data_IF_051696357806
#
_entry.id   IF_051696357806
#
_cell.length_a   1.000
_cell.length_b   1.000
_cell.length_c   1.000
_cell.angle_alpha   90.00
_cell.angle_beta   90.00
_cell.angle_gamma   90.00
#
_symmetry.space_group_name_H-M   'P 1'
#
loop_
_entity.id
_entity.type
_entity.pdbx_description
1 polymer ?
#
# COMPACT_ATOMS: atom_id res chain seq x y z
N UNK A 1 33.56 15.92 63.59
CA UNK A 1 33.99 16.65 62.67
C UNK A 1 33.20 17.81 62.78
N UNK A 2 33.39 18.82 62.66
CA UNK A 2 32.86 19.75 62.04
C UNK A 2 33.32 20.56 60.87
N UNK A 3 32.28 20.52 59.86
CA UNK A 3 33.15 21.02 58.57
C UNK A 3 32.49 22.29 58.42
N UNK A 4 33.75 22.90 58.25
CA UNK A 4 33.39 24.49 58.30
C UNK A 4 33.08 24.99 56.71
N UNK A 5 31.73 25.18 57.13
CA UNK A 5 30.90 25.86 56.43
C UNK A 5 31.11 27.08 55.36
N UNK A 6 32.06 27.85 56.15
CA UNK A 6 32.34 29.06 55.59
C UNK A 6 33.92 29.20 54.14
N UNK A 7 34.45 27.64 54.29
CA UNK A 7 34.81 27.43 53.64
C UNK A 7 35.17 26.82 52.50
N UNK A 8 33.51 26.19 52.79
CA UNK A 8 32.62 25.03 51.91
C UNK A 8 31.66 26.11 50.55
N UNK A 9 31.32 27.13 51.00
CA UNK A 9 30.68 27.95 50.82
C UNK A 9 31.79 29.52 49.47
N UNK A 10 33.06 29.22 49.89
CA UNK A 10 34.41 29.91 48.93
C UNK A 10 34.47 29.32 47.98
N UNK A 11 33.94 27.80 48.15
CA UNK A 11 34.83 27.26 46.69
C UNK A 11 33.28 26.61 45.88
N UNK A 12 32.04 26.62 46.88
CA UNK A 12 30.82 26.03 45.68
C UNK A 12 30.65 27.30 44.67
N UNK A 13 30.35 28.10 45.56
CA UNK A 13 29.62 29.55 44.63
C UNK A 13 31.13 29.98 43.12
N UNK A 14 31.62 29.70 43.55
CA UNK A 14 32.75 29.61 42.15
C UNK A 14 32.59 28.68 41.07
N UNK A 15 32.94 27.05 41.55
CA UNK A 15 32.22 26.37 40.92
C UNK A 15 31.04 26.52 39.79
N UNK A 16 29.68 26.78 40.94
CA UNK A 16 28.45 26.89 40.41
C UNK A 16 28.35 28.20 39.17
N UNK A 17 29.01 29.09 39.46
CA UNK A 17 29.41 30.02 38.65
C UNK A 17 29.68 29.50 36.94
N UNK A 18 30.98 28.93 37.42
CA UNK A 18 31.38 28.39 35.78
C UNK A 18 30.40 27.02 35.78
N UNK A 19 29.57 26.36 36.28
CA UNK A 19 28.86 25.55 35.50
C UNK A 19 27.74 26.11 35.04
N UNK A 20 27.13 27.24 35.28
CA UNK A 20 26.32 28.23 35.15
C UNK A 20 26.67 28.87 33.64
N UNK A 21 27.90 29.11 33.36
CA UNK A 21 28.65 29.73 32.57
C UNK A 21 28.34 28.70 31.10
N UNK A 22 28.93 27.40 31.41
CA UNK A 22 29.11 26.27 30.80
C UNK A 22 27.98 26.21 30.25
N UNK A 23 26.87 25.65 31.04
CA UNK A 23 25.61 25.57 31.04
C UNK A 23 25.01 26.39 29.39
N UNK A 24 24.96 28.03 29.69
CA UNK A 24 24.60 29.07 29.03
C UNK A 24 25.57 28.64 27.44
N UNK A 25 26.68 29.01 27.72
CA UNK A 25 28.07 28.22 26.50
C UNK A 25 26.98 27.67 25.60
N UNK A 26 27.00 26.57 25.96
CA UNK A 26 26.58 25.06 25.88
C UNK A 26 25.20 25.23 25.36
N UNK A 27 24.30 25.67 25.87
CA UNK A 27 22.97 26.29 25.10
C UNK A 27 22.94 27.26 24.27
N UNK A 28 23.83 28.71 23.83
CA UNK A 28 23.95 29.16 22.79
C UNK A 28 24.51 28.54 21.71
N UNK A 29 25.45 27.91 21.92
CA UNK A 29 26.17 26.82 20.99
C UNK A 29 25.32 25.76 20.09
N UNK A 30 24.47 25.47 21.11
CA UNK A 30 23.55 24.85 20.67
C UNK A 30 22.15 25.29 19.69
N UNK A 31 21.94 26.54 20.17
CA UNK A 31 20.77 27.04 19.18
C UNK A 31 21.34 27.78 18.07
N UNK A 32 22.82 27.98 18.00
CA UNK A 32 23.24 28.05 16.32
C UNK A 32 23.62 27.24 15.58
N UNK A 33 24.13 26.16 16.31
CA UNK A 33 23.94 24.71 15.12
C UNK A 33 22.26 24.36 14.68
N UNK A 34 21.30 24.65 15.61
CA UNK A 34 20.01 23.96 14.97
C UNK A 34 19.65 25.32 14.12
N UNK A 35 19.84 26.48 13.98
CA UNK A 35 19.85 27.52 12.83
C UNK A 35 20.17 27.29 11.72
N UNK A 36 21.71 26.98 11.85
CA UNK A 36 22.86 26.47 10.31
C UNK A 36 21.63 25.54 9.39
N UNK A 37 20.90 24.27 10.54
CA UNK A 37 20.69 22.73 9.40
C UNK A 37 19.37 23.12 9.52
N UNK A 38 18.31 24.32 9.11
CA UNK A 38 17.47 24.49 8.84
C UNK A 38 16.99 25.43 7.92
N UNK A 39 16.37 25.06 6.54
CA UNK A 39 15.91 26.13 5.82
C UNK A 39 14.56 26.82 5.61
N UNK A 40 13.88 27.70 5.31
CA UNK A 40 12.74 28.23 5.58
C UNK A 40 11.68 27.20 4.95
N UNK A 41 10.81 27.58 5.29
CA UNK A 41 9.23 26.56 4.54
C UNK A 41 8.99 26.98 3.15
N UNK A 42 9.06 28.08 2.59
CA UNK A 42 9.69 28.26 1.22
C UNK A 42 10.15 28.12 0.57
N UNK A 43 11.75 28.07 1.16
CA UNK A 43 12.75 27.48 0.60
C UNK A 43 12.36 26.11 0.20
N UNK A 44 12.23 25.29 1.39
CA UNK A 44 11.36 24.06 0.93
C UNK A 44 10.69 23.54 0.15
N UNK A 45 10.02 24.64 -0.19
CA UNK A 45 8.73 24.61 -0.99
C UNK A 45 9.24 24.60 -2.26
N UNK A 46 9.95 25.40 -2.91
CA UNK A 46 10.54 25.60 -3.81
C UNK A 46 11.54 24.58 -4.57
N UNK A 47 12.11 23.84 -3.23
CA UNK A 47 13.03 22.77 -4.03
C UNK A 47 11.97 21.63 -4.41
N UNK A 48 11.16 21.28 -3.36
CA UNK A 48 10.08 20.22 -3.63
C UNK A 48 9.23 20.43 -4.66
N UNK A 49 8.92 21.82 -5.55
CA UNK A 49 8.09 21.72 -6.55
C UNK A 49 8.94 21.77 -7.97
N UNK A 50 10.08 22.40 -7.75
CA UNK A 50 11.46 22.03 -8.67
C UNK A 50 11.77 20.11 -8.76
N UNK A 51 12.09 20.21 -7.72
CA UNK A 51 12.41 18.20 -7.84
C UNK A 51 11.03 17.36 -8.80
N UNK A 52 9.85 18.06 -8.43
CA UNK A 52 8.54 17.39 -9.13
C UNK A 52 8.81 17.96 -10.47
N UNK A 53 8.90 19.28 -10.65
CA UNK A 53 8.60 19.48 -11.75
C UNK A 53 9.77 19.08 -13.06
N UNK A 54 10.93 18.86 -12.49
CA UNK A 54 12.04 18.33 -13.65
C UNK A 54 11.93 16.83 -13.48
N UNK A 55 12.18 16.01 -12.15
CA UNK A 55 12.50 15.07 -12.29
C UNK A 55 11.54 14.09 -12.00
N UNK A 56 10.26 14.28 -11.66
CA UNK A 56 8.67 13.44 -11.71
C UNK A 56 8.15 13.85 -13.06
N UNK A 57 8.07 14.77 -13.16
CA UNK A 57 6.71 15.03 -14.19
C UNK A 57 7.52 15.41 -15.72
N UNK A 58 8.79 15.78 -16.04
CA UNK A 58 9.51 15.73 -16.96
C UNK A 58 9.01 16.79 -18.09
N UNK A 59 8.14 17.62 -17.66
CA UNK A 59 7.39 18.53 -19.05
C UNK A 59 5.59 17.66 -19.76
N UNK A 60 5.83 17.08 -18.80
CA UNK A 60 4.53 15.97 -19.29
C UNK A 60 2.89 16.85 -18.76
N UNK A 61 3.45 17.44 -17.49
CA UNK A 61 2.42 18.23 -16.43
C UNK A 61 3.02 19.56 -15.33
N UNK A 62 2.51 20.54 -15.08
CA UNK A 62 3.06 21.44 -14.07
C UNK A 62 2.52 21.51 -13.07
N UNK A 63 3.57 21.28 -11.81
CA UNK A 63 2.99 20.86 -10.29
C UNK A 63 2.92 22.67 -9.96
N UNK A 64 1.92 23.10 -9.39
CA UNK A 64 1.91 24.45 -8.37
C UNK A 64 1.33 24.15 -7.10
N UNK A 65 2.56 25.16 -6.55
CA UNK A 65 2.14 25.24 -4.91
C UNK A 65 1.06 25.67 -4.81
N UNK A 66 0.67 24.87 -4.03
CA UNK A 66 -1.04 25.45 -2.99
C UNK A 66 -0.91 26.19 -2.04
N UNK A 67 -0.09 25.41 -0.57
CA UNK A 67 0.71 25.95 0.80
C UNK A 67 1.80 25.23 1.24
N UNK A 68 2.44 25.52 2.21
CA UNK A 68 3.56 25.10 2.71
C UNK A 68 3.24 25.08 4.22
N UNK A 69 3.33 24.38 5.28
CA UNK A 69 2.77 24.58 6.79
C UNK A 69 4.50 23.45 7.38
N UNK A 70 4.27 24.05 8.91
CA UNK A 70 5.30 23.10 9.50
C UNK A 70 4.81 22.12 10.13
N UNK A 71 4.53 20.89 10.05
CA UNK A 71 4.05 19.68 11.13
C UNK A 71 4.95 18.80 11.88
N UNK A 72 4.65 19.06 12.90
CA UNK A 72 5.60 17.14 13.16
C UNK A 72 7.02 17.59 13.47
N UNK A 73 7.75 18.17 12.87
CA UNK A 73 9.36 18.80 12.68
C UNK A 73 9.50 18.49 11.79
N UNK A 74 8.60 18.13 10.47
CA UNK A 74 9.14 18.62 8.97
C UNK A 74 7.70 19.78 8.31
N UNK A 75 8.50 19.78 6.92
CA UNK A 75 7.45 20.68 6.45
C UNK A 75 6.27 19.97 5.45
N UNK A 76 5.31 20.27 5.28
CA UNK A 76 3.91 19.60 4.99
C UNK A 76 3.96 20.99 3.63
N UNK A 77 3.91 19.86 2.29
CA UNK A 77 3.82 20.96 1.11
C UNK A 77 2.61 20.41 0.22
N UNK A 78 1.73 21.55 0.45
CA UNK A 78 0.97 21.17 -0.55
C UNK A 78 0.71 21.74 -1.91
N UNK A 79 0.50 20.93 -2.92
CA UNK A 79 0.88 21.03 -4.25
C UNK A 79 -0.45 20.50 -5.21
N UNK A 80 -0.97 21.13 -6.37
CA UNK A 80 -1.61 20.74 -7.63
C UNK A 80 -0.77 20.20 -8.92
N UNK A 81 -1.40 18.92 -9.77
CA UNK A 81 -1.12 18.28 -10.82
C UNK A 81 -2.16 18.64 -11.71
N UNK A 82 -2.76 19.48 -12.73
CA UNK A 82 -3.80 19.17 -13.37
C UNK A 82 -4.86 19.54 -12.69
N UNK A 83 -4.66 19.82 -11.61
CA UNK A 83 -5.98 20.23 -10.72
C UNK A 83 -6.48 19.14 -9.67
N UNK A 84 -5.68 18.37 -9.51
CA UNK A 84 -5.37 16.86 -8.70
C UNK A 84 -4.52 17.43 -7.15
N UNK A 85 -4.78 17.52 -5.91
CA UNK A 85 -4.21 17.31 -4.87
C UNK A 85 -3.54 16.45 -4.38
N UNK A 86 -1.92 16.83 -3.97
CA UNK A 86 -0.77 15.99 -3.34
C UNK A 86 -0.30 16.79 -2.14
N UNK A 87 0.28 16.14 -1.37
CA UNK A 87 1.12 16.39 0.01
C UNK A 87 2.23 15.83 -0.06
N UNK A 88 3.25 16.76 -0.21
CA UNK A 88 4.82 15.97 -0.13
C UNK A 88 4.99 16.17 1.28
N UNK A 89 5.92 15.73 2.07
CA UNK A 89 6.55 16.48 3.11
C UNK A 89 8.26 16.28 2.82
N UNK A 90 8.71 17.44 3.19
CA UNK A 90 9.89 17.75 3.55
C UNK A 90 11.41 17.33 4.58
N UNK A 91 12.47 17.20 5.00
CA UNK A 91 12.79 17.29 6.42
C UNK A 91 13.12 18.95 6.39
N UNK A 92 12.96 19.62 7.83
CA UNK A 92 13.87 21.10 8.00
C UNK A 92 14.71 21.53 7.72
N UNK A 93 15.96 20.17 7.07
CA UNK A 93 16.95 20.79 5.94
C UNK A 93 17.04 20.88 4.99
N UNK A 94 15.69 20.21 4.19
CA UNK A 94 15.88 20.56 3.15
C UNK A 94 16.70 19.15 2.35
N UNK A 95 16.70 18.11 2.60
CA UNK A 95 17.54 16.65 2.24
C UNK A 95 16.28 15.81 1.75
N UNK A 96 15.65 15.68 2.37
CA UNK A 96 14.78 14.37 2.35
C UNK A 96 13.29 15.06 1.86
N UNK A 97 12.87 13.74 1.13
CA UNK A 97 11.26 14.99 0.48
C UNK A 97 10.61 13.10 0.54
N UNK A 98 9.48 13.12 1.09
CA UNK A 98 8.60 11.76 1.45
C UNK A 98 7.54 12.11 0.54
N UNK A 99 6.97 11.37 -0.26
CA UNK A 99 5.74 11.38 -0.81
C UNK A 99 4.64 10.88 -0.31
N UNK A 100 4.66 10.22 0.55
CA UNK A 100 3.44 10.00 1.80
C UNK A 100 3.82 9.52 3.13
N UNK A 101 2.93 10.10 3.28
CA UNK A 101 3.06 10.21 5.37
C UNK A 101 1.51 10.53 6.01
N UNK A 102 1.30 9.75 6.91
CA UNK A 102 -0.05 9.31 8.17
C UNK A 102 0.26 9.89 8.90
N UNK A 103 -1.09 10.42 9.69
CA UNK A 103 -0.65 10.35 11.07
C UNK A 103 -0.48 9.13 12.03
N UNK A 104 0.43 8.93 12.77
CA UNK A 104 -0.15 8.00 13.43
C UNK A 104 -1.00 8.16 14.93
N UNK A 105 -1.90 7.29 15.01
CA UNK A 105 -2.85 7.27 15.99
C UNK A 105 -2.14 7.16 17.78
N UNK A 106 -2.29 8.64 18.02
CA UNK A 106 -1.20 8.66 19.42
C UNK A 106 -2.53 7.73 20.57
N UNK A 107 -1.28 6.92 21.17
CA UNK A 107 -1.41 5.99 21.75
C UNK A 107 -2.09 6.32 23.17
N UNK A 108 -3.31 6.42 23.08
CA UNK A 108 -4.53 6.65 24.09
C UNK A 108 -5.59 7.24 24.03
N UNK A 109 -7.00 7.04 23.19
CA UNK A 109 -7.86 7.09 23.31
C UNK A 109 -8.89 5.89 21.89
N UNK A 110 -8.67 4.70 22.10
CA UNK A 110 -9.77 4.04 21.55
C UNK A 110 -10.84 3.87 22.05
N UNK A 111 -11.51 4.62 21.91
CA UNK A 111 -13.26 4.41 22.00
C UNK A 111 -13.84 5.76 21.45
N UNK A 112 -13.29 7.07 20.95
CA UNK A 112 -14.01 8.01 20.19
C UNK A 112 -13.67 8.27 18.63
N UNK A 113 -12.86 7.23 18.05
CA UNK A 113 -12.25 7.97 16.66
C UNK A 113 -12.93 6.38 15.76
N UNK A 114 -13.57 5.27 16.20
CA UNK A 114 -14.02 4.28 15.33
C UNK A 114 -15.45 4.63 14.18
N UNK A 115 -15.84 6.05 14.77
CA UNK A 115 -16.67 6.29 14.02
C UNK A 115 -16.99 7.55 13.17
N UNK A 116 -15.43 8.25 13.02
CA UNK A 116 -15.26 9.38 11.80
C UNK A 116 -14.60 8.80 10.55
N UNK A 117 -13.38 7.54 11.05
CA UNK A 117 -12.96 6.80 9.65
C UNK A 117 -13.85 6.41 8.93
N UNK A 118 -14.86 5.54 9.14
CA UNK A 118 -15.84 4.62 8.79
C UNK A 118 -15.92 5.58 7.50
N UNK A 119 -16.25 6.63 7.80
CA UNK A 119 -16.94 7.30 6.92
C UNK A 119 -16.66 8.66 5.49
N UNK A 120 -15.43 8.61 5.68
CA UNK A 120 -14.53 8.99 4.74
C UNK A 120 -14.19 8.32 3.50
N UNK A 121 -14.18 7.20 3.55
CA UNK A 121 -13.74 6.44 2.16
C UNK A 121 -15.68 5.84 0.97
N UNK A 122 -16.36 6.22 1.86
CA UNK A 122 -17.87 5.89 1.45
C UNK A 122 -18.24 6.94 0.42
N UNK A 123 -17.84 7.78 0.24
CA UNK A 123 -18.18 9.16 -0.26
C UNK A 123 -19.03 9.04 -1.66
N UNK A 124 -17.76 8.15 -2.45
CA UNK A 124 -17.88 8.08 -3.66
C UNK A 124 -17.68 6.63 -4.57
N UNK A 125 -18.44 5.57 -3.63
CA UNK A 125 -18.38 4.30 -4.65
C UNK A 125 -20.04 4.39 -4.92
N UNK A 126 -20.34 4.45 -6.80
CA UNK A 126 -20.79 4.27 -7.25
C UNK A 126 -21.58 3.42 -6.72
N UNK A 127 -23.02 3.23 -6.63
CA UNK A 127 -24.08 1.78 -6.04
C UNK A 127 -24.65 1.21 -7.54
N UNK A 128 -24.77 -0.34 -7.41
CA UNK A 128 -24.62 -0.99 -8.38
C UNK A 128 -26.40 -2.06 -7.40
N UNK A 129 -26.92 -2.95 -8.67
CA UNK A 129 -28.06 -3.64 -7.81
C UNK A 129 -26.69 -5.04 -6.93
N UNK A 130 -25.99 -5.41 -8.08
CA UNK A 130 -24.68 -6.38 -8.07
C UNK A 130 -23.51 -5.24 -7.67
N UNK A 131 -23.22 -5.15 -6.51
CA UNK A 131 -21.49 -4.46 -6.39
C UNK A 131 -20.90 -5.56 -6.82
N UNK A 132 -19.25 -5.03 -7.71
CA UNK A 132 -18.56 -5.75 -8.42
C UNK A 132 -17.07 -5.17 -7.85
N UNK A 133 -16.39 -6.05 -7.18
CA UNK A 133 -14.69 -6.09 -6.71
C UNK A 133 -14.17 -6.50 -7.69
N UNK A 134 -13.01 -5.61 -7.88
CA UNK A 134 -12.12 -6.28 -8.90
C UNK A 134 -10.91 -5.77 -8.10
N UNK A 135 -10.25 -7.34 -7.43
CA UNK A 135 -8.44 -7.02 -6.90
C UNK A 135 -7.66 -7.37 -7.99
N UNK A 136 -6.50 -6.32 -8.12
CA UNK A 136 -5.82 -6.46 -8.78
C UNK A 136 -4.26 -6.61 -7.89
N UNK A 137 -3.76 -7.49 -8.24
CA UNK A 137 -2.43 -8.28 -7.82
C UNK A 137 -1.73 -8.79 -8.57
N UNK A 138 0.04 -9.64 -7.76
CA UNK A 138 0.71 -10.39 -8.37
C UNK A 138 0.94 -11.38 -7.84
N UNK A 139 0.53 -13.15 -8.04
CA UNK A 139 0.37 -13.93 -7.39
C UNK A 139 1.74 -14.26 -6.34
N UNK A 140 3.28 -13.70 -5.98
CA UNK A 140 3.65 -13.29 -5.22
C UNK A 140 4.47 -12.14 -4.63
N UNK A 141 3.44 -11.40 -4.62
CA UNK A 141 3.53 -9.59 -3.80
C UNK A 141 3.07 -9.86 -2.90
N UNK A 142 3.90 -9.95 -1.72
CA UNK A 142 3.47 -9.91 -0.40
C UNK A 142 2.74 -9.58 -0.05
N UNK A 143 2.10 -7.78 -0.52
CA UNK A 143 1.18 -7.13 0.02
C UNK A 143 -0.34 -7.40 -0.73
N UNK A 144 0.10 -8.24 -2.06
CA UNK A 144 -1.18 -9.40 -2.86
C UNK A 144 -1.60 -10.18 -2.09
N UNK A 145 -1.04 -11.00 -1.67
CA UNK A 145 -1.28 -12.06 -1.16
C UNK A 145 -2.18 -11.80 0.19
N UNK A 146 -1.34 -10.66 0.93
CA UNK A 146 -2.19 -10.62 2.34
C UNK A 146 -3.67 -10.03 1.70
N UNK A 147 -3.69 -8.88 0.81
CA UNK A 147 -5.20 -8.65 0.56
C UNK A 147 -5.99 -9.81 -0.01
N UNK A 148 -5.41 -10.55 -0.25
CA UNK A 148 -6.24 -12.39 -1.15
C UNK A 148 -6.76 -13.09 -0.14
N UNK A 149 -5.27 -12.79 1.09
CA UNK A 149 -6.28 -13.44 2.59
C UNK A 149 -7.11 -12.81 2.95
N UNK A 150 -7.04 -11.61 3.14
CA UNK A 150 -7.98 -10.48 3.91
C UNK A 150 -9.83 -10.31 2.87
N UNK A 151 -9.23 -10.34 1.69
CA UNK A 151 -10.78 -10.75 0.38
C UNK A 151 -10.90 -11.74 0.41
N UNK A 152 -11.02 -13.13 0.63
CA UNK A 152 -11.05 -14.26 0.54
C UNK A 152 -12.10 -14.60 1.19
N UNK A 153 -12.43 -14.34 3.14
CA UNK A 153 -13.37 -14.16 3.67
C UNK A 153 -14.65 -13.50 3.29
N UNK A 154 -14.60 -12.43 2.84
CA UNK A 154 -15.48 -11.39 2.42
C UNK A 154 -15.90 -12.05 1.05
N UNK A 155 -15.14 -12.66 0.29
CA UNK A 155 -16.23 -13.48 -1.15
C UNK A 155 -16.56 -14.50 -0.84
N UNK A 156 -16.29 -14.91 0.10
CA UNK A 156 -16.95 -16.03 0.57
C UNK A 156 -18.82 -16.05 1.22
N UNK A 157 -18.09 -14.54 2.09
CA UNK A 157 -19.69 -13.83 2.44
C UNK A 157 -20.50 -13.73 1.65
N UNK A 158 -20.14 -12.93 0.44
CA UNK A 158 -21.06 -12.31 -0.43
C UNK A 158 -21.07 -13.36 -1.46
N UNK A 159 -20.97 -14.54 -1.30
CA UNK A 159 -21.24 -15.36 -2.78
C UNK A 159 -22.27 -15.59 -3.23
N UNK A 160 -22.00 -15.14 -4.46
CA UNK A 160 -23.65 -15.02 -5.24
C UNK A 160 -23.88 -13.01 -5.01
N UNK A 161 -23.55 -12.90 -4.01
CA UNK A 161 -24.19 -11.62 -3.99
C UNK A 161 -23.93 -10.61 -4.45
N UNK A 162 -21.81 -10.70 -4.37
CA UNK A 162 -21.42 -9.56 -5.43
C UNK A 162 -20.53 -10.71 -6.20
N UNK A 163 -19.96 -9.49 -7.23
CA UNK A 163 -19.30 -10.02 -8.21
C UNK A 163 -17.44 -9.57 -7.85
N UNK A 164 -16.77 -10.32 -7.19
CA UNK A 164 -15.88 -10.27 -6.24
C UNK A 164 -14.64 -11.43 -7.43
N UNK A 165 -14.00 -10.70 -7.68
CA UNK A 165 -13.17 -11.34 -9.20
C UNK A 165 -11.77 -10.64 -8.67
N UNK A 166 -10.43 -11.86 -9.28
CA UNK A 166 -8.91 -11.64 -9.02
C UNK A 166 -8.18 -10.96 -10.60
N UNK A 167 -7.97 -10.22 -10.46
CA UNK A 167 -6.88 -9.84 -11.55
C UNK A 167 -5.21 -9.84 -11.27
N UNK A 168 -4.66 -9.50 -12.29
CA UNK A 168 -3.59 -9.26 -12.34
C UNK A 168 -2.69 -8.24 -12.77
N UNK A 169 -1.34 -7.85 -12.09
CA UNK A 169 -0.87 -6.32 -13.18
C UNK A 169 0.29 -6.87 -14.05
N UNK A 170 0.15 -6.67 -15.20
CA UNK A 170 0.87 -6.98 -15.85
C UNK A 170 2.50 -6.03 -16.60
N UNK A 171 3.01 -6.34 -16.52
CA UNK A 171 3.90 -4.95 -17.06
C UNK A 171 4.11 -4.93 -18.70
N UNK A 172 4.52 -4.16 -19.29
CA UNK A 172 5.53 -4.40 -20.33
C UNK A 172 6.51 -3.83 -20.57
N UNK A 173 7.70 -4.40 -21.05
CA UNK A 173 9.17 -4.30 -21.15
C UNK A 173 9.70 -3.96 -19.82
N UNK A 174 9.04 -5.12 -18.45
CA UNK A 174 10.27 -5.37 -17.50
C UNK A 174 11.01 -5.68 -17.59
N UNK A 175 12.16 -4.37 -16.93
CA UNK A 175 13.93 -4.91 -16.71
C UNK A 175 14.22 -5.00 -17.58
N UNK A 176 13.78 -4.35 -19.05
CA UNK A 176 14.45 -4.50 -20.94
C UNK A 176 13.77 -5.97 -21.29
N UNK A 177 12.89 -6.42 -20.60
CA UNK A 177 11.81 -7.77 -21.47
C UNK A 177 13.26 -9.22 -20.92
N UNK A 178 12.42 -9.92 -22.03
CA UNK A 178 13.67 -11.29 -21.79
C UNK A 178 12.34 -12.75 -21.26
N UNK A 179 12.67 -13.11 -21.71
CA UNK A 179 12.39 -14.75 -20.96
C UNK A 179 12.09 -15.37 -19.48
N UNK A 180 13.06 -14.71 -18.56
CA UNK A 180 13.15 -14.36 -17.09
C UNK A 180 11.86 -13.84 -16.65
N UNK A 181 11.43 -12.67 -17.33
CA UNK A 181 10.20 -11.65 -16.90
C UNK A 181 9.24 -12.36 -17.42
N UNK A 182 8.96 -12.19 -19.10
CA UNK A 182 7.59 -12.22 -19.63
C UNK A 182 7.63 -13.58 -20.73
N UNK A 183 6.43 -13.26 -20.98
CA UNK A 183 5.92 -14.94 -21.62
C UNK A 183 6.19 -14.74 -23.00
N UNK A 184 6.00 -13.38 -23.94
CA UNK A 184 5.93 -13.55 -25.05
C UNK A 184 7.35 -13.13 -25.42
N UNK A 185 7.46 -13.00 -27.09
CA UNK A 185 8.80 -12.47 -27.54
C UNK A 185 8.54 -11.06 -27.62
N UNK A 186 7.56 -10.51 -27.71
CA UNK A 186 7.36 -8.94 -27.65
C UNK A 186 7.24 -7.83 -26.60
N UNK A 187 7.67 -9.12 -25.38
CA UNK A 187 8.18 -8.37 -23.92
C UNK A 187 6.91 -7.30 -23.76
N UNK A 188 5.64 -8.10 -24.02
CA UNK A 188 4.46 -7.21 -23.48
C UNK A 188 4.06 -7.59 -22.23
N UNK A 189 4.04 -8.93 -22.21
CA UNK A 189 3.39 -9.26 -20.47
C UNK A 189 4.43 -9.98 -19.64
N UNK A 190 4.65 -9.34 -18.79
CA UNK A 190 6.26 -9.53 -18.06
C UNK A 190 5.41 -9.19 -16.50
N UNK A 191 6.05 -10.31 -15.35
CA UNK A 191 5.79 -9.80 -14.02
C UNK A 191 7.05 -9.53 -13.39
N UNK A 192 7.15 -8.58 -12.36
CA UNK A 192 8.06 -8.35 -11.81
C UNK A 192 9.12 -9.00 -10.57
N UNK A 193 8.22 -10.47 -10.38
CA UNK A 193 9.09 -11.30 -9.59
C UNK A 193 9.14 -12.29 -10.60
N UNK A 194 9.42 -12.34 -11.90
CA UNK A 194 9.84 -13.50 -13.13
C UNK A 194 9.01 -14.20 -13.29
N UNK A 195 9.26 -15.03 -14.62
CA UNK A 195 8.24 -15.60 -15.49
C UNK A 195 7.12 -17.09 -14.59
N UNK A 196 7.82 -16.99 -13.69
CA UNK A 196 7.13 -18.15 -12.76
C UNK A 196 5.90 -17.52 -11.75
N UNK A 197 6.22 -16.34 -11.53
CA UNK A 197 5.09 -15.37 -11.34
C UNK A 197 3.52 -15.55 -12.02
N UNK A 198 4.32 -14.58 -13.32
CA UNK A 198 3.32 -15.02 -14.92
C UNK A 198 2.57 -15.81 -14.95
N UNK A 199 3.38 -16.85 -14.71
CA UNK A 199 3.00 -18.35 -15.30
C UNK A 199 1.57 -19.07 -13.90
N UNK A 200 1.98 -18.10 -12.69
CA UNK A 200 1.13 -18.52 -11.46
C UNK A 200 -0.30 -17.72 -11.93
N UNK A 201 0.26 -16.53 -12.64
CA UNK A 201 -1.09 -15.23 -12.48
C UNK A 201 -1.97 -15.88 -13.69
N UNK A 202 -1.69 -16.34 -14.84
CA UNK A 202 -2.26 -17.12 -15.85
C UNK A 202 -2.83 -18.31 -14.86
N UNK A 203 -2.35 -19.27 -14.44
CA UNK A 203 -2.85 -20.20 -13.78
C UNK A 203 -4.01 -19.94 -13.09
N UNK A 204 -4.12 -19.12 -12.04
CA UNK A 204 -5.14 -18.33 -11.16
C UNK A 204 -6.16 -17.94 -11.79
N UNK A 205 -6.20 -17.02 -13.27
CA UNK A 205 -6.97 -16.63 -14.14
C UNK A 205 -7.37 -17.90 -14.64
N UNK A 206 -7.28 -18.90 -15.23
CA UNK A 206 -7.43 -20.46 -15.50
C UNK A 206 -8.59 -21.05 -14.76
N UNK A 207 -7.86 -21.20 -13.57
CA UNK A 207 -8.99 -21.35 -12.43
C UNK A 207 -10.56 -20.36 -12.39
N UNK A 208 -9.76 -19.43 -12.47
CA UNK A 208 -11.00 -18.44 -12.35
C UNK A 208 -12.39 -18.55 -13.43
N UNK A 209 -11.34 -18.54 -14.38
CA UNK A 209 -12.66 -18.83 -15.98
C UNK A 209 -13.06 -20.33 -15.49
N UNK A 210 -12.57 -21.43 -15.11
CA UNK A 210 -12.93 -22.70 -15.81
C UNK A 210 -13.73 -23.38 -14.00
N UNK A 211 -12.92 -23.05 -12.89
CA UNK A 211 -13.71 -23.57 -11.40
C UNK A 211 -13.66 -21.99 -10.44
N UNK A 212 -14.54 -21.45 -11.10
CA UNK A 212 -14.26 -20.07 -10.07
C UNK A 212 -15.13 -20.27 -8.68
N UNK A 213 -15.64 -21.44 -8.62
CA UNK A 213 -16.23 -21.59 -7.06
C UNK A 213 -15.11 -21.97 -5.97
N UNK A 214 -13.14 -22.37 -6.72
CA UNK A 214 -12.25 -22.81 -5.58
C UNK A 214 -10.87 -21.91 -6.13
N UNK A 215 -11.56 -20.41 -7.07
CA UNK A 215 -10.33 -19.31 -6.81
C UNK A 215 -9.74 -19.52 -5.61
N UNK A 216 -10.11 -18.88 -4.93
CA UNK A 216 -9.90 -18.50 -3.21
C UNK A 216 -9.17 -19.37 -2.72
N UNK A 217 -9.15 -20.83 -2.95
CA UNK A 217 -8.98 -21.70 -1.82
C UNK A 217 -7.22 -21.98 -2.84
N UNK A 218 -7.78 -21.99 -3.93
CA UNK A 218 -6.37 -22.08 -5.66
C UNK A 218 -5.70 -21.37 -4.66
N UNK A 219 -5.93 -20.01 -4.69
CA UNK A 219 -4.89 -18.78 -4.70
C UNK A 219 -4.40 -19.17 -2.93
N UNK A 220 -4.62 -19.49 -2.03
CA UNK A 220 -4.52 -19.57 -0.56
C UNK A 220 -3.60 -20.34 -0.49
N UNK A 221 -3.94 -21.88 -1.37
CA UNK A 221 -2.77 -23.00 -1.38
C UNK A 221 -1.76 -22.73 -1.79
N UNK A 222 -1.60 -21.80 -3.07
CA UNK A 222 -0.27 -21.25 -3.88
C UNK A 222 0.36 -20.48 -2.98
N UNK A 223 0.05 -19.39 -2.17
CA UNK A 223 0.20 -18.58 -1.32
C UNK A 223 1.35 -19.50 -0.76
N UNK A 224 0.79 -20.44 0.24
CA UNK A 224 0.83 -20.93 1.35
C UNK A 224 2.25 -22.24 0.44
N UNK A 225 2.03 -22.77 -0.41
CA UNK A 225 2.88 -24.04 -0.32
C UNK A 225 3.53 -23.68 -1.74
N UNK A 226 3.64 -22.80 -2.04
CA UNK A 226 5.12 -22.64 -3.53
C UNK A 226 5.23 -20.97 -3.27
N UNK A 227 6.19 -20.68 -4.30
CA UNK A 227 7.06 -19.70 -4.35
C UNK A 227 7.02 -19.00 -5.74
N UNK A 228 7.26 -17.48 -5.75
CA UNK A 228 8.16 -17.55 -7.03
C UNK A 228 9.17 -18.39 -8.22
N UNK A 229 9.65 -18.17 -6.81
CA UNK A 229 11.38 -19.48 -7.36
C UNK A 229 11.00 -20.55 -7.46
N UNK A 230 9.46 -21.50 -7.56
CA UNK A 230 9.38 -22.73 -7.36
C UNK A 230 7.62 -22.85 -8.09
N UNK A 231 7.06 -21.78 -8.20
CA UNK A 231 5.67 -22.05 -8.79
C UNK A 231 5.46 -23.05 -9.77
N UNK A 232 6.21 -23.21 -11.04
CA UNK A 232 6.48 -24.34 -12.27
C UNK A 232 6.29 -25.71 -12.02
N UNK A 233 6.92 -25.84 -10.75
CA UNK A 233 7.34 -26.85 -10.58
C UNK A 233 6.95 -27.71 -9.41
N UNK A 234 6.01 -26.33 -8.41
CA UNK A 234 5.43 -26.76 -7.47
C UNK A 234 3.87 -27.15 -7.11
N UNK A 235 3.35 -26.32 -8.20
CA UNK A 235 1.73 -25.81 -8.64
C UNK A 235 1.11 -27.36 -8.15
N UNK A 236 1.20 -28.00 -9.22
CA UNK A 236 0.69 -28.87 -9.67
C UNK A 236 0.24 -30.20 -8.77
N UNK A 237 0.94 -30.33 -7.52
CA UNK A 237 1.02 -30.78 -6.54
C UNK A 237 0.02 -30.52 -5.29
N UNK A 238 0.36 -29.03 -5.21
CA UNK A 238 -1.30 -27.82 -4.72
C UNK A 238 -2.02 -28.12 -4.76
N UNK A 239 -2.26 -28.09 -6.42
CA UNK A 239 -3.62 -28.01 -7.26
C UNK A 239 -4.69 -29.58 -6.62
N UNK A 240 -3.77 -30.85 -7.25
CA UNK A 240 -4.33 -31.63 -6.85
C UNK A 240 -4.84 -31.90 -5.38
N UNK A 241 -3.94 -31.84 -4.71
CA UNK A 241 -4.44 -31.52 -2.75
C UNK A 241 -5.45 -30.98 -2.37
N UNK A 242 -5.62 -30.37 -3.12
CA UNK A 242 -7.46 -29.44 -3.33
C UNK A 242 -8.28 -29.53 -3.95
N UNK A 243 -8.25 -30.60 -4.94
CA UNK A 243 -9.14 -31.10 -6.36
C UNK A 243 -9.33 -29.96 -6.98
N UNK A 244 -8.03 -29.20 -7.56
CA UNK A 244 -8.39 -28.64 -8.69
C UNK A 244 -7.97 -29.33 -10.06
N UNK A 245 -8.60 -29.38 -10.80
CA UNK A 245 -8.41 -29.81 -12.13
C UNK A 245 -7.14 -29.43 -12.71
N UNK A 246 -6.30 -30.40 -12.51
CA UNK A 246 -5.01 -29.46 -13.48
C UNK A 246 -5.06 -29.87 -14.68
N UNK A 247 -5.44 -30.68 -15.27
CA UNK A 247 -5.28 -30.87 -16.72
C UNK A 247 -6.10 -29.71 -17.44
N UNK A 248 -7.36 -29.64 -16.99
CA UNK A 248 -8.14 -28.14 -17.48
C UNK A 248 -7.21 -27.02 -17.41
N UNK A 249 -6.43 -26.78 -16.28
CA UNK A 249 -5.67 -25.69 -15.99
C UNK A 249 -4.48 -25.54 -17.10
N UNK A 250 -3.84 -26.67 -17.39
CA UNK A 250 -2.90 -27.16 -18.81
C UNK A 250 -3.56 -26.26 -19.57
N UNK A 251 -4.11 -26.80 -20.18
CA UNK A 251 -4.96 -26.72 -21.62
C UNK A 251 -5.54 -25.57 -21.81
N UNK A 252 -5.98 -24.50 -20.31
CA UNK A 252 -6.13 -23.35 -20.23
C UNK A 252 -5.32 -22.09 -21.00
N UNK A 253 -3.75 -22.59 -19.88
CA UNK A 253 -2.38 -22.21 -19.91
C UNK A 253 -1.97 -22.18 -21.09
N UNK A 254 -1.87 -23.14 -21.64
CA UNK A 254 -1.30 -23.43 -23.01
C UNK A 254 -2.32 -22.80 -24.42
N UNK A 255 -3.43 -22.67 -24.54
CA UNK A 255 -3.97 -22.07 -25.85
C UNK A 255 -4.81 -20.76 -25.32
N UNK A 256 -5.15 -20.50 -23.78
CA UNK A 256 -5.84 -19.13 -23.90
C UNK A 256 -4.51 -17.97 -23.12
N UNK A 257 -3.57 -18.32 -22.40
CA UNK A 257 -2.88 -17.29 -21.79
C UNK A 257 -2.53 -15.85 -22.08
N UNK A 258 -2.19 -15.88 -23.56
CA UNK A 258 -1.98 -14.59 -24.43
C UNK A 258 -3.57 -13.84 -24.33
N UNK A 259 -4.46 -14.46 -24.58
CA UNK A 259 -6.03 -13.29 -24.67
C UNK A 259 -6.26 -13.71 -23.32
N UNK A 260 -6.16 -13.70 -22.56
CA UNK A 260 -6.12 -13.82 -20.84
C UNK A 260 -5.30 -12.61 -20.36
N UNK A 261 -4.22 -12.43 -20.88
CA UNK A 261 -3.01 -11.47 -20.32
C UNK A 261 -3.46 -9.67 -21.37
N UNK A 262 -4.16 -10.29 -22.30
CA UNK A 262 -4.36 -9.29 -22.99
C UNK A 262 -5.92 -8.55 -22.72
N UNK A 263 -6.73 -9.69 -21.58
CA UNK A 263 -7.85 -8.92 -21.01
C UNK A 263 -7.14 -8.14 -19.60
N UNK A 264 -6.17 -8.65 -19.30
CA UNK A 264 -6.00 -8.02 -17.65
C UNK A 264 -4.90 -6.77 -17.76
N UNK A 265 -4.47 -6.61 -19.16
CA UNK A 265 -3.57 -5.50 -19.79
C UNK A 265 -4.48 -4.36 -20.18
N UNK A 266 -5.84 -4.60 -20.96
CA UNK A 266 -6.56 -3.78 -21.08
C UNK A 266 -7.63 -3.25 -19.48
N UNK A 267 -7.39 -4.28 -18.66
CA UNK A 267 -8.21 -3.89 -17.46
C UNK A 267 -7.06 -2.99 -16.68
N UNK A 268 -5.82 -2.88 -16.18
CA UNK A 268 -5.02 -2.49 -15.75
C UNK A 268 -5.09 -0.73 -16.62
N UNK A 269 -5.11 -1.02 -17.93
CA UNK A 269 -5.20 0.45 -18.59
C UNK A 269 -6.34 1.29 -18.18
N UNK A 270 -7.35 0.42 -18.03
CA UNK A 270 -8.57 0.94 -17.55
C UNK A 270 -9.04 1.81 -16.33
N UNK A 271 -8.41 0.61 -15.76
CA UNK A 271 -7.98 1.50 -14.07
C UNK A 271 -7.01 1.91 -13.70
N UNK A 272 -5.97 2.22 -14.47
CA UNK A 272 -4.80 2.73 -13.80
C UNK A 272 -3.90 2.01 -13.19
N UNK A 273 -4.27 0.52 -12.98
CA UNK A 273 -3.65 -0.29 -11.83
C UNK A 273 -2.14 -0.52 -12.35
N UNK A 274 -0.77 0.05 -11.88
CA UNK A 274 0.83 0.18 -11.23
C UNK A 274 1.16 -0.40 -10.43
N UNK A 275 0.21 -1.27 -9.40
CA UNK A 275 1.03 -1.88 -8.38
C UNK A 275 -0.22 -2.75 -7.72
N UNK A 276 0.53 -3.70 -7.03
CA UNK A 276 -0.33 -4.86 -6.20
C UNK A 276 -0.02 -4.87 -4.71
N UNK A 277 -1.31 -4.55 -4.40
CA UNK A 277 -2.59 -4.97 -4.24
C UNK A 277 -3.15 -3.71 -5.00
N UNK A 278 -4.18 -3.22 -5.88
CA UNK A 278 -4.96 -2.79 -6.27
C UNK A 278 -6.80 -3.07 -6.04
N UNK A 279 -7.53 -2.10 -5.15
CA UNK A 279 -8.66 -2.92 -5.28
C UNK A 279 -9.53 -1.67 -6.00
N UNK A 280 -10.75 -2.24 -6.93
CA UNK A 280 -11.57 -1.51 -7.73
C UNK A 280 -13.18 -2.13 -6.75
N UNK A 281 -13.86 -0.64 -6.58
CA UNK A 281 -15.01 -1.37 -6.60
C UNK A 281 -16.16 -0.64 -7.57
N UNK A 282 -17.05 -1.23 -7.93
CA UNK A 282 -17.85 -0.50 -9.14
C UNK A 282 -17.28 0.75 -9.62
N UNK A 283 -16.40 0.33 -10.29
CA UNK A 283 -15.54 1.37 -11.09
C UNK A 283 -14.86 2.47 -10.69
N UNK A 284 -14.84 2.47 -9.10
CA UNK A 284 -13.93 3.59 -8.45
C UNK A 284 -12.72 2.56 -7.54
N UNK A 285 -11.53 3.29 -7.63
CA UNK A 285 -10.54 2.78 -7.04
C UNK A 285 -11.16 3.03 -5.05
N UNK A 286 -10.41 1.98 -4.72
CA UNK A 286 -10.91 2.10 -3.08
C UNK A 286 -9.19 2.71 -2.56
N UNK A 287 -9.67 3.66 -1.64
CA UNK A 287 -8.07 3.73 -1.06
C UNK A 287 -8.67 3.96 0.80
N UNK A 288 -9.24 2.74 1.41
CA UNK A 288 -9.34 2.31 2.11
C UNK A 288 -8.78 1.20 2.88
N UNK A 289 -9.02 1.57 4.06
CA UNK A 289 -7.60 0.11 5.11
C UNK A 289 -7.47 -1.16 4.22
N UNK A 290 -6.87 -1.73 4.66
CA UNK A 290 -6.60 -3.14 3.88
C UNK A 290 -7.15 -4.20 5.06
N UNK A 291 -8.77 -4.31 5.17
CA UNK A 291 -8.80 -5.46 6.21
C UNK A 291 -9.87 -5.74 6.17
N UNK A 292 -10.35 -6.94 6.62
CA UNK A 292 -12.09 -7.81 6.41
C UNK A 292 -12.75 -6.40 6.14
N UNK A 293 -13.10 -6.32 7.13
CA UNK A 293 -14.09 -5.28 7.57
C UNK A 293 -14.11 -4.18 6.83
N UNK A 294 -13.06 -3.33 6.33
CA UNK A 294 -12.89 -2.35 5.33
C UNK A 294 -13.28 -2.63 3.94
N UNK A 295 -12.96 -3.83 3.48
CA UNK A 295 -13.34 -5.24 2.21
C UNK A 295 -14.74 -4.76 2.09
N UNK A 296 -15.41 -5.78 3.18
CA UNK A 296 -16.67 -5.76 3.71
C UNK A 296 -17.55 -4.90 3.58
N UNK A 297 -17.18 -3.93 4.29
CA UNK A 297 -18.19 -2.45 4.31
C UNK A 297 -18.35 -1.61 2.94
N UNK A 298 -17.05 -1.71 2.67
CA UNK A 298 -17.09 -0.67 0.63
C UNK A 298 -17.61 -1.52 0.29
N UNK A 299 -17.13 -2.98 -0.08
CA UNK A 299 -18.51 -3.83 -1.19
C UNK A 299 -20.06 -3.70 -1.09
N UNK A 300 -20.41 -3.54 0.37
CA UNK A 300 -21.43 -3.43 0.62
C UNK A 300 -22.07 -2.26 0.47
N UNK A 301 -21.62 -0.92 0.80
CA UNK A 301 -21.69 0.74 0.02
C UNK A 301 -22.15 0.52 -0.76
N UNK A 302 -21.26 -0.58 -1.69
CA UNK A 302 -21.66 -0.07 -3.32
C UNK A 302 -23.00 -0.75 -3.64
N UNK A 303 -23.47 -1.17 -3.20
CA UNK A 303 -25.10 -1.95 -3.67
C UNK A 303 -26.07 -0.91 -3.47
N UNK A 304 -27.10 -0.44 -4.44
CA UNK A 304 -28.39 -0.37 -4.36
C UNK A 304 -29.22 -0.36 -2.76
N UNK A 305 -29.50 -2.16 -2.78
CA UNK A 305 -30.12 -2.57 -1.86
C UNK A 305 -29.08 -3.73 -0.97
N UNK A 306 -28.35 -3.46 0.15
CA UNK A 306 -27.49 -4.34 0.34
C UNK A 306 -28.07 -5.79 0.96
N UNK A 307 -27.40 -6.94 0.73
CA UNK A 307 -27.88 -7.88 1.42
C UNK A 307 -27.72 -8.22 2.57
N UNK A 308 -28.60 -9.43 3.04
CA UNK A 308 -28.33 -9.64 4.66
C UNK A 308 -27.10 -9.70 4.98
N UNK A 309 -26.23 -10.46 4.53
CA UNK A 309 -25.27 -11.07 4.74
C UNK A 309 -24.30 -9.62 5.14
N UNK A 310 -24.24 -8.86 4.16
CA UNK A 310 -23.59 -7.19 4.37
C UNK A 310 -23.80 -6.52 6.36
N UNK A 311 -25.12 -7.39 7.10
CA UNK A 311 -24.92 -7.27 8.47
C UNK A 311 -24.01 -8.38 9.08
N UNK A 312 -23.55 -9.16 8.41
CA UNK A 312 -23.22 -10.44 9.64
C UNK A 312 -21.52 -10.00 9.98
N UNK A 313 -21.19 -10.51 10.84
CA UNK A 313 -19.73 -10.33 11.09
C UNK A 313 -18.82 -12.08 10.42
N UNK A 314 -17.88 -10.83 9.96
CA UNK A 314 -16.93 -12.53 9.23
C UNK A 314 -16.04 -12.65 9.93
N UNK A 315 -14.85 -14.23 10.10
CA UNK A 315 -14.70 -14.85 10.66
C UNK A 315 -13.33 -14.53 10.01
N UNK A 316 -12.13 -13.71 11.38
CA UNK A 316 -11.12 -13.24 11.31
C UNK A 316 -11.13 -12.04 11.54
N UNK A 317 -12.23 -11.25 11.32
CA UNK A 317 -12.36 -9.87 11.46
C UNK A 317 -11.54 -9.66 13.14
N UNK A 318 -11.23 -10.35 13.90
CA UNK A 318 -10.15 -9.73 15.06
C UNK A 318 -9.24 -9.42 14.40
N UNK A 319 -8.79 -7.94 14.79
CA UNK A 319 -7.82 -7.71 14.34
C UNK A 319 -6.20 -7.82 15.03
N UNK A 320 -5.64 -9.08 14.85
CA UNK A 320 -4.44 -9.70 14.91
C UNK A 320 -3.42 -8.40 14.54
N UNK A 321 -2.93 -7.69 15.38
CA UNK A 321 -1.95 -6.66 15.10
C UNK A 321 -0.80 -7.11 14.30
N UNK A 322 0.17 -7.66 13.93
CA UNK A 322 1.67 -8.27 13.38
C UNK A 322 2.29 -7.64 13.97
N UNK A 323 2.56 -7.88 15.26
CA UNK A 323 3.76 -7.71 16.01
C UNK A 323 4.82 -8.23 15.31
N UNK A 324 5.39 -7.32 14.28
CA UNK A 324 6.60 -8.29 13.48
C UNK A 324 7.35 -6.14 13.70
N UNK A 325 8.92 -6.33 14.33
CA UNK A 325 9.60 -5.13 14.04
C UNK A 325 10.49 -5.91 13.17
N UNK A 326 10.95 -4.96 11.98
CA UNK A 326 12.11 -5.03 11.50
C UNK A 326 13.38 -4.87 11.94
N UNK A 327 13.92 -5.85 12.15
CA UNK A 327 15.37 -5.77 12.60
C UNK A 327 16.16 -5.53 11.54
#
# INVERSE_FOLDING_TARGET
>A
MKIDLKNIKKILIPILVVIILLLIAGGLYYLDQKKKNTISPDKAAARVIDFINKSLLKGQATAVLKSVSEESGVYKILFTVEGQEYTFYNTKDGKLVFTSGGAMPEESTQEAQAQEQQNSSQTNIPKKDKARALLFVMSYCPYGNQAEELMKPVAELLKGKADIELHYVIYANYQGGGSQYCLDKDNKYCSMHGIQELNQDVRELCVQKYQKDKIWDFVKAMNSGCSAGNADSCWENVAKGIGIDVERVKICQKNEAIALLEQEVALNKKYGITGSPQLVINDQEYNGARSIEAYKSSICAGFNQAPEECSQAVQGSATTTPSGSCE
#
